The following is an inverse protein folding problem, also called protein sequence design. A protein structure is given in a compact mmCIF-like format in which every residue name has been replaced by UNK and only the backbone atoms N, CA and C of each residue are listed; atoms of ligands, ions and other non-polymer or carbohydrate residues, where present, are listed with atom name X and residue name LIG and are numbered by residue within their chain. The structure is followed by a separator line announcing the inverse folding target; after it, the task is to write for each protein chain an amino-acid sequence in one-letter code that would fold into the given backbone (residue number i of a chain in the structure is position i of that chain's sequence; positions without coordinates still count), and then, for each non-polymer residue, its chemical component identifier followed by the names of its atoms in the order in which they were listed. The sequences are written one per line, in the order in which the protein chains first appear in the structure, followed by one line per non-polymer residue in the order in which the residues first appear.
data_IF_139839654461
#
_entry.id   IF_139839654461
#
_cell.length_a   1.000
_cell.length_b   1.000
_cell.length_c   1.000
_cell.angle_alpha   90.00
_cell.angle_beta   90.00
_cell.angle_gamma   90.00
#
_symmetry.space_group_name_H-M   'P 1'
#
loop_
_entity.id
_entity.type
_entity.pdbx_description
1 polymer ?
#
# COMPACT_ATOMS: atom_id res chain seq x y z
N UNK A 1 -10.47 -14.29 -1.92
CA UNK A 1 -9.78 -12.70 -0.83
C UNK A 1 -10.33 -11.67 -1.54
N UNK A 2 -10.29 -10.98 -2.94
CA UNK A 2 -11.16 -9.86 -3.35
C UNK A 2 -12.52 -9.61 -2.89
N UNK A 3 -13.30 -10.50 -2.81
CA UNK A 3 -14.84 -10.71 -2.82
C UNK A 3 -14.66 -10.56 -1.03
N UNK A 4 -14.29 -11.15 -0.34
CA UNK A 4 -14.03 -10.48 0.84
C UNK A 4 -13.67 -9.26 1.72
N UNK A 5 -13.22 -8.60 0.73
CA UNK A 5 -12.85 -7.13 0.55
C UNK A 5 -13.77 -6.17 0.37
N UNK A 6 -14.77 -6.81 -0.05
CA UNK A 6 -15.65 -5.95 -0.78
C UNK A 6 -16.45 -4.22 -0.19
N UNK A 7 -17.19 -5.22 1.01
CA UNK A 7 -17.75 -4.23 2.06
C UNK A 7 -16.81 -3.38 2.76
N UNK A 8 -15.29 -3.29 2.35
CA UNK A 8 -14.27 -2.65 3.00
C UNK A 8 -13.89 -1.39 1.93
N UNK A 9 -13.84 -1.56 0.50
CA UNK A 9 -13.58 -1.12 -0.54
C UNK A 9 -14.80 -0.10 -0.83
N UNK A 10 -15.77 -0.52 -0.77
CA UNK A 10 -17.32 -0.12 -1.12
C UNK A 10 -17.22 0.95 0.28
N UNK A 11 -16.82 0.88 1.00
CA UNK A 11 -16.83 1.87 1.86
C UNK A 11 -15.66 3.24 1.98
N UNK A 12 -14.42 2.17 1.32
CA UNK A 12 -13.32 3.03 1.24
C UNK A 12 -13.99 4.16 -0.18
N UNK A 13 -14.87 4.25 -1.28
CA UNK A 13 -15.66 4.51 -1.99
C UNK A 13 -16.31 5.75 -1.73
N UNK A 14 -17.48 5.05 -0.99
CA UNK A 14 -18.59 5.81 -0.22
C UNK A 14 -18.22 7.14 0.59
N UNK A 15 -16.99 7.05 1.29
CA UNK A 15 -16.51 8.06 2.37
C UNK A 15 -15.12 8.83 1.06
N UNK A 16 -15.41 8.75 0.00
CA UNK A 16 -14.77 9.57 -0.53
C UNK A 16 -12.93 9.84 -0.34
N UNK A 17 -12.47 8.62 -0.62
CA UNK A 17 -11.11 8.13 -0.39
C UNK A 17 -10.54 7.44 -1.61
N UNK A 18 -11.41 7.76 -2.57
CA UNK A 18 -10.44 7.76 -4.26
C UNK A 18 -9.99 8.74 -4.38
N UNK A 19 -8.90 9.09 -4.60
CA UNK A 19 -8.45 10.40 -4.72
C UNK A 19 -7.96 10.54 -6.56
N UNK A 20 -7.73 11.86 -6.58
CA UNK A 20 -6.01 11.99 -7.51
C UNK A 20 -5.17 12.11 -7.17
N UNK A 21 -4.26 11.15 -6.82
CA UNK A 21 -3.01 11.12 -5.87
C UNK A 21 -1.68 10.86 -6.69
N UNK A 22 -0.50 10.95 -6.29
CA UNK A 22 0.63 10.93 -7.17
C UNK A 22 0.87 9.79 -7.75
N UNK A 23 0.08 8.02 -7.25
CA UNK A 23 0.27 7.12 -8.55
C UNK A 23 1.55 6.52 -8.35
N UNK A 24 2.36 6.91 -8.05
CA UNK A 24 3.88 5.99 -8.00
C UNK A 24 4.88 7.18 -6.71
N UNK A 25 4.62 7.17 -5.53
CA UNK A 25 4.65 8.05 -4.37
C UNK A 25 5.71 6.95 -3.83
N UNK A 26 7.12 7.58 -3.97
CA UNK A 26 8.28 6.39 -3.25
C UNK A 26 9.44 7.63 -2.28
N UNK A 27 9.70 7.62 -1.57
CA UNK A 27 10.54 8.13 -1.02
C UNK A 27 11.85 9.11 -1.71
N UNK A 28 11.89 8.72 -2.81
CA UNK A 28 12.66 8.78 -3.73
C UNK A 28 12.12 10.67 -4.52
N UNK A 29 11.20 10.16 -4.61
CA UNK A 29 9.91 11.23 -4.43
C UNK A 29 9.40 12.71 -3.46
N UNK A 30 10.12 12.33 -3.09
CA UNK A 30 9.91 13.12 -1.28
C UNK A 30 11.04 14.15 -1.18
N UNK A 31 11.17 15.32 -1.80
CA UNK A 31 12.03 16.39 -1.19
C UNK A 31 12.18 17.21 -0.08
N UNK A 32 12.94 17.04 0.84
CA UNK A 32 13.40 17.65 1.92
C UNK A 32 14.34 18.52 2.28
N UNK A 33 14.98 19.12 0.97
CA UNK A 33 15.78 20.30 0.89
C UNK A 33 15.53 21.52 1.68
N UNK A 34 16.88 21.68 2.05
CA UNK A 34 16.51 23.39 2.71
C UNK A 34 16.61 24.17 2.07
N UNK A 35 16.27 25.63 2.18
CA UNK A 35 14.79 25.68 2.81
C UNK A 35 13.74 24.95 2.92
N UNK A 36 12.83 24.79 3.78
CA UNK A 36 11.95 24.11 3.43
C UNK A 36 10.90 25.09 2.31
N UNK A 37 10.20 24.44 1.85
CA UNK A 37 9.01 23.46 1.68
C UNK A 37 9.39 21.98 1.74
N UNK A 38 8.93 20.88 2.05
CA UNK A 38 9.01 19.85 1.60
C UNK A 38 8.10 20.03 0.14
N UNK A 39 8.56 19.23 -0.89
CA UNK A 39 8.29 18.87 -2.04
C UNK A 39 7.69 17.50 -2.43
N UNK A 40 6.17 16.96 -2.89
CA UNK A 40 6.36 16.06 -3.45
C UNK A 40 6.63 16.32 -5.31
N UNK A 41 7.57 15.21 -6.36
CA UNK A 41 7.75 15.40 -7.37
C UNK A 41 7.73 13.72 -8.02
N UNK A 42 8.06 14.18 -9.02
CA UNK A 42 7.77 13.18 -10.24
C UNK A 42 6.32 12.42 -10.12
N UNK A 43 5.61 13.17 -10.18
CA UNK A 43 3.90 12.61 -10.32
C UNK A 43 3.59 11.95 -11.71
N UNK A 44 2.52 11.13 -11.31
CA UNK A 44 1.83 10.17 -12.61
C UNK A 44 1.19 11.40 -13.52
N UNK A 45 1.92 12.09 -14.58
CA UNK A 45 1.16 13.35 -14.92
C UNK A 45 0.48 12.53 -16.29
N UNK A 46 0.92 11.15 -16.94
CA UNK A 46 0.79 10.91 -17.98
C UNK A 46 -0.62 10.32 -18.27
N UNK A 47 -1.66 9.37 -17.26
CA UNK A 47 -2.98 9.16 -17.02
C UNK A 47 -3.38 9.30 -15.67
N UNK A 48 -4.79 10.07 -15.41
CA UNK A 48 -5.44 10.01 -14.37
C UNK A 48 -5.89 9.15 -14.06
N UNK A 49 -6.21 7.90 -15.03
CA UNK A 49 -6.33 6.81 -13.96
C UNK A 49 -5.79 5.81 -13.41
N UNK A 50 -4.32 5.80 -14.01
CA UNK A 50 -3.03 5.45 -13.22
C UNK A 50 -2.93 6.03 -12.20
N UNK A 51 -3.10 7.37 -11.48
CA UNK A 51 -3.09 8.18 -10.24
C UNK A 51 -4.42 8.51 -9.60
N UNK A 52 -6.02 7.97 -9.82
CA UNK A 52 -7.25 7.85 -9.41
C UNK A 52 -7.08 6.75 -8.27
N UNK A 53 -6.83 6.86 -6.84
CA UNK A 53 -6.51 5.29 -6.02
C UNK A 53 -6.86 5.73 -4.67
N UNK A 54 -7.16 4.71 -4.33
CA UNK A 54 -7.87 4.72 -2.52
C UNK A 54 -6.35 5.66 -1.56
N UNK A 55 -6.18 6.32 -1.15
CA UNK A 55 -5.54 7.00 -0.03
C UNK A 55 -4.48 5.69 0.87
N UNK A 56 -5.17 4.88 1.31
CA UNK A 56 -4.52 3.87 1.69
C UNK A 56 -3.61 3.05 0.54
N UNK A 57 -4.03 3.51 -0.79
CA UNK A 57 -2.81 2.60 -1.60
C UNK A 57 -1.67 3.48 -2.17
N UNK A 58 -2.01 4.57 -2.05
CA UNK A 58 -0.60 5.68 -2.01
C UNK A 58 0.28 5.25 -0.91
N UNK A 59 -0.39 5.72 0.41
CA UNK A 59 0.33 5.55 1.42
C UNK A 59 0.91 4.23 1.93
N UNK A 60 -0.06 3.43 1.67
CA UNK A 60 0.71 2.07 1.93
C UNK A 60 1.69 1.70 0.64
N UNK A 61 1.96 2.57 -0.50
CA UNK A 61 2.78 1.98 -0.97
C UNK A 61 4.30 2.69 -0.80
N UNK A 62 4.17 4.53 -0.44
CA UNK A 62 5.36 4.31 0.21
C UNK A 62 5.70 3.91 1.12
N UNK A 63 4.85 3.20 2.35
CA UNK A 63 5.12 2.54 2.89
C UNK A 63 5.98 1.16 3.18
N UNK A 64 5.79 0.77 1.90
CA UNK A 64 5.76 -0.30 1.27
C UNK A 64 7.19 -0.11 0.82
N UNK A 65 7.49 0.61 0.39
CA UNK A 65 9.38 1.38 -0.04
C UNK A 65 10.18 1.51 0.76
N UNK A 66 9.22 2.29 1.88
CA UNK A 66 10.32 2.97 3.12
C UNK A 66 10.51 0.77 3.77
N UNK A 67 10.10 0.33 3.70
CA UNK A 67 9.79 -0.89 4.31
C UNK A 67 11.20 -1.82 3.27
N UNK A 68 11.19 -1.73 2.60
CA UNK A 68 12.00 -1.67 1.50
C UNK A 68 13.67 -1.37 1.37
N UNK A 69 13.42 0.18 1.63
CA UNK A 69 15.22 0.64 2.35
C UNK A 69 15.42 0.19 3.43
N UNK A 70 14.59 -0.53 4.23
CA UNK A 70 15.33 -0.63 5.23
C UNK A 70 14.88 -0.07 6.63
N UNK A 71 13.79 0.82 6.57
CA UNK A 71 13.40 1.87 6.93
C UNK A 71 11.86 2.17 7.65
N UNK A 72 11.17 0.41 7.69
CA UNK A 72 9.98 0.63 7.87
C UNK A 72 8.81 1.63 9.00
N UNK A 73 9.90 1.82 9.84
CA UNK A 73 9.07 2.54 10.92
C UNK A 73 8.52 4.04 10.27
N UNK A 74 9.28 4.55 9.09
CA UNK A 74 8.44 5.82 8.46
C UNK A 74 6.98 5.48 8.16
N UNK A 75 7.13 4.58 7.51
CA UNK A 75 5.59 3.80 6.85
C UNK A 75 4.78 3.98 8.16
N UNK A 76 5.40 3.66 8.90
CA UNK A 76 3.80 3.31 10.51
C UNK A 76 4.01 4.64 10.89
N UNK A 77 4.49 5.54 11.40
CA UNK A 77 4.89 7.03 11.81
C UNK A 77 3.65 7.73 10.41
N UNK A 78 3.66 7.79 9.31
CA UNK A 78 2.75 7.97 8.20
C UNK A 78 1.80 7.53 8.23
N UNK A 79 1.39 6.19 8.47
CA UNK A 79 -0.14 5.59 8.51
C UNK A 79 -0.79 6.23 10.10
N UNK A 80 0.14 6.61 10.88
CA UNK A 80 -0.70 6.89 12.38
C UNK A 80 -0.68 8.26 12.21
N UNK A 81 -0.02 8.96 11.76
CA UNK A 81 -0.58 10.49 11.46
C UNK A 81 -1.33 10.98 10.52
N UNK A 82 -1.48 10.24 9.43
CA UNK A 82 -2.57 10.10 8.41
C UNK A 82 -3.86 9.93 9.13
N UNK A 83 -4.33 8.83 10.20
CA UNK A 83 -5.22 8.30 11.00
C UNK A 83 -5.64 8.95 11.72
N UNK A 84 -4.66 10.14 12.65
CA UNK A 84 -4.96 10.97 13.48
C UNK A 84 -5.03 11.92 12.69
N UNK A 85 -4.52 12.65 11.99
CA UNK A 85 -5.08 14.19 11.23
C UNK A 85 -6.75 13.75 10.20
N UNK A 86 -6.60 13.03 10.02
CA UNK A 86 -7.93 12.73 8.75
C UNK A 86 -9.17 11.92 9.37
N UNK A 87 -9.03 11.32 10.74
CA UNK A 87 -9.76 9.80 10.99
C UNK A 87 -10.14 9.32 10.23
N UNK A 88 -9.54 8.71 9.18
CA UNK A 88 -8.68 7.49 8.22
C UNK A 88 -7.91 6.56 8.96
N UNK A 89 -8.47 5.75 9.50
CA UNK A 89 -7.69 4.99 10.39
C UNK A 89 -8.02 3.47 9.73
N UNK A 90 -7.49 3.61 8.67
CA UNK A 90 -7.32 2.04 8.04
C UNK A 90 -6.99 0.74 8.87
N UNK A 91 -7.86 -0.45 8.51
CA UNK A 91 -7.57 -1.80 9.09
C UNK A 91 -6.35 -2.33 8.45
N UNK A 92 -5.03 -3.45 9.39
CA UNK A 92 -4.03 -3.67 8.88
C UNK A 92 -4.07 -4.40 7.84
N UNK A 93 -5.55 -5.27 7.73
CA UNK A 93 -6.17 -6.28 6.18
C UNK A 93 -5.88 -5.40 5.26
N UNK A 94 -6.72 -3.79 4.82
CA UNK A 94 -6.68 -3.54 3.99
C UNK A 94 -5.19 -2.92 3.46
N UNK A 95 -4.32 -2.28 4.51
CA UNK A 95 -3.21 -1.55 4.56
C UNK A 95 -2.07 -2.89 3.36
N UNK A 96 -1.79 -3.90 4.30
CA UNK A 96 -1.17 -5.30 3.57
C UNK A 96 -1.70 -5.13 2.70
N UNK A 97 -3.51 -5.50 2.45
CA UNK A 97 -3.58 -5.66 0.82
C UNK A 97 -3.10 -5.24 -0.16
N UNK A 98 -2.94 -3.70 -0.04
CA UNK A 98 -2.52 -2.69 -0.57
C UNK A 98 -0.83 -2.56 -1.41
N UNK A 99 0.24 -2.76 0.29
CA UNK A 99 1.27 -3.52 0.00
C UNK A 99 1.67 -4.46 -0.86
N UNK A 100 0.99 -5.78 -0.63
CA UNK A 100 0.76 -6.93 -1.24
C UNK A 100 0.28 -6.42 -2.77
N UNK A 101 -0.51 -5.72 -3.49
CA UNK A 101 -1.01 -5.21 -4.56
C UNK A 101 0.45 -4.93 -5.07
N UNK A 102 0.66 -3.53 -4.77
CA UNK A 102 1.65 -2.56 -5.12
C UNK A 102 3.12 -3.64 -5.17
N UNK A 103 3.39 -4.41 -4.31
CA UNK A 103 4.91 -5.16 -4.34
C UNK A 103 4.59 -5.89 -5.56
N UNK A 104 3.45 -6.63 -5.98
CA UNK A 104 3.24 -7.29 -7.06
C UNK A 104 3.11 -6.80 -8.41
N UNK A 105 2.47 -5.82 -8.47
CA UNK A 105 2.71 -4.83 -9.56
C UNK A 105 4.66 -4.07 -9.71
N UNK A 106 5.02 -3.85 -8.94
CA UNK A 106 6.54 -3.31 -8.85
C UNK A 106 7.17 -4.88 -9.36
N UNK A 107 7.23 -5.70 -8.91
CA UNK A 107 7.72 -7.71 -9.31
C UNK A 107 7.38 -7.51 -10.76
N UNK A 108 6.78 -7.12 -11.64
CA UNK A 108 5.93 -7.14 -13.10
C UNK A 108 6.83 -6.36 -13.51
N UNK A 109 6.83 -5.00 -13.21
CA UNK A 109 7.38 -3.85 -13.85
C UNK A 109 9.29 -4.51 -14.09
N UNK A 110 9.43 -5.16 -12.59
CA UNK A 110 11.16 -5.32 -12.69
C UNK A 110 11.42 -6.79 -13.52
N UNK A 111 10.60 -7.81 -14.00
CA UNK A 111 10.55 -8.38 -14.32
C UNK A 111 10.61 -8.19 -16.23
N UNK A 112 9.61 -7.11 -16.54
CA UNK A 112 9.45 -6.69 -17.67
C UNK A 112 10.97 -6.49 -18.31
N UNK A 113 11.65 -5.14 -17.36
CA UNK A 113 13.02 -5.00 -17.82
C UNK A 113 13.83 -6.49 -18.64
N UNK A 114 13.61 -7.19 -17.61
CA UNK A 114 14.63 -9.03 -18.24
C UNK A 114 13.47 -9.62 -19.76
N UNK A 115 12.48 -8.82 -20.37
CA UNK A 115 12.27 -8.91 -21.61
C UNK A 115 12.80 -8.11 -23.08
N UNK A 116 14.03 -6.85 -22.42
CA UNK A 116 14.54 -5.87 -23.03
C UNK A 116 16.46 -6.80 -22.92
N UNK A 117 16.38 -6.90 -24.41
CA UNK A 117 17.70 -7.95 -24.32
C UNK A 117 19.21 -7.41 -23.92
N UNK A 118 19.06 -6.07 -23.10
CA UNK A 118 20.18 -4.99 -23.00
C UNK A 118 20.28 -5.63 -21.15
N UNK A 119 18.93 -6.14 -20.92
CA UNK A 119 18.84 -6.34 -19.58
C UNK A 119 18.61 -7.83 -19.10
N UNK A 120 18.50 -9.09 -20.01
CA UNK A 120 18.03 -10.16 -20.11
C UNK A 120 18.24 -10.85 -18.91
N UNK A 121 19.54 -10.84 -18.53
CA UNK A 121 20.59 -11.32 -17.71
C UNK A 121 21.20 -10.69 -17.04
N UNK A 122 20.47 -9.44 -16.17
CA UNK A 122 20.16 -8.42 -15.62
C UNK A 122 20.29 -8.67 -14.27
N UNK A 123 21.29 -9.10 -12.84
CA UNK A 123 20.95 -9.31 -11.70
C UNK A 123 20.28 -8.75 -10.83
N UNK A 124 20.54 -7.39 -11.26
CA UNK A 124 19.93 -6.35 -10.70
C UNK A 124 18.04 -6.50 -10.65
N UNK A 125 18.08 -6.83 -11.83
CA UNK A 125 16.29 -6.90 -12.29
C UNK A 125 15.55 -7.86 -11.38
N UNK A 126 16.66 -9.10 -11.92
CA UNK A 126 16.35 -10.59 -11.62
C UNK A 126 15.65 -10.38 -9.64
N UNK A 127 16.78 -9.57 -8.87
CA UNK A 127 17.21 -9.55 -7.53
C UNK A 127 15.96 -8.48 -6.89
N UNK A 128 15.54 -7.49 -7.87
CA UNK A 128 14.18 -6.65 -7.72
C UNK A 128 13.51 -7.47 -7.98
N UNK A 129 13.07 -8.25 -8.54
CA UNK A 129 11.65 -8.77 -9.32
C UNK A 129 11.32 -10.01 -8.11
N UNK A 130 12.64 -10.60 -7.88
CA UNK A 130 12.34 -11.35 -6.54
C UNK A 130 12.20 -10.51 -5.03
N UNK A 131 12.43 -9.50 -4.91
CA UNK A 131 12.41 -9.15 -3.30
C UNK A 131 11.00 -8.40 -3.43
N UNK A 132 10.50 -7.81 -4.60
CA UNK A 132 9.42 -7.45 -4.35
C UNK A 132 8.08 -8.40 -4.55
N UNK A 133 8.14 -9.74 -5.23
CA UNK A 133 7.59 -11.18 -5.16
C UNK A 133 7.51 -11.14 -3.94
N UNK A 134 8.47 -11.46 -2.85
CA UNK A 134 8.51 -11.88 -1.38
C UNK A 134 7.83 -11.33 -0.54
N UNK A 135 7.94 -9.74 -0.56
CA UNK A 135 6.92 -8.65 0.14
C UNK A 135 5.52 -9.05 -0.35
N UNK A 136 4.98 -9.21 -2.02
CA UNK A 136 3.74 -9.18 -2.03
C UNK A 136 3.31 -10.65 -1.51
N UNK A 137 4.50 -11.70 -1.32
CA UNK A 137 3.53 -12.72 -0.25
C UNK A 137 3.54 -12.69 1.09
N UNK A 138 4.47 -11.76 1.79
CA UNK A 138 4.76 -11.34 2.53
C UNK A 138 2.94 -10.80 3.37
N UNK A 139 3.30 -10.07 2.25
CA UNK A 139 1.78 -8.51 2.55
C UNK A 139 0.64 -9.67 2.80
N UNK A 140 0.39 -10.33 1.59
CA UNK A 140 -0.74 -11.07 0.92
C UNK A 140 -0.67 -12.45 2.45
N UNK A 141 0.03 -12.96 2.71
CA UNK A 141 -0.15 -13.38 4.34
C UNK A 141 -1.06 -13.25 5.62
N UNK A 142 0.19 -11.40 5.50
CA UNK A 142 -0.25 -10.91 6.72
C UNK A 142 -1.73 -10.33 6.59
N UNK A 143 -2.52 -9.95 5.76
CA UNK A 143 -3.75 -9.30 5.05
C UNK A 143 -4.83 -10.46 5.42
N UNK A 144 -4.71 -11.61 5.06
CA UNK A 144 -5.64 -12.50 4.82
C UNK A 144 -5.17 -13.08 6.94
N UNK A 145 -4.27 -13.12 7.40
CA UNK A 145 -4.38 -13.00 8.91
C UNK A 145 -4.81 -12.56 9.27
N UNK A 146 -4.87 -10.66 9.53
CA UNK A 146 -5.18 -9.57 10.12
C UNK A 146 -6.92 -9.48 9.98
N UNK A 147 -7.45 -9.78 8.48
CA UNK A 147 -8.89 -10.01 8.28
C UNK A 147 -9.32 -11.22 9.16
N UNK A 148 -8.90 -12.65 8.96
CA UNK A 148 -9.47 -13.53 9.87
C UNK A 148 -9.50 -12.64 11.87
N UNK A 149 -8.87 -12.11 12.15
CA UNK A 149 -8.80 -11.29 13.00
C UNK A 149 -9.87 -10.57 13.64
N UNK A 150 -10.36 -9.54 12.63
CA UNK A 150 -11.50 -8.47 12.45
C UNK A 150 -12.99 -9.37 12.38
N UNK A 151 -12.62 -10.65 11.99
CA UNK A 151 -14.06 -11.55 11.75
C UNK A 151 -14.41 -12.17 13.04
N UNK A 152 -12.99 -12.65 13.87
CA UNK A 152 -13.55 -13.36 14.90
C UNK A 152 -14.06 -12.41 16.08
N UNK A 153 -13.13 -10.86 15.82
CA UNK A 153 -13.47 -10.39 17.05
C UNK A 153 -15.20 -9.35 17.27
N UNK A 154 -15.53 -9.31 15.51
CA UNK A 154 -16.62 -8.50 15.27
C UNK A 154 -17.52 -10.18 15.72
N UNK A 155 -17.46 -11.11 15.47
CA UNK A 155 -18.75 -12.41 16.06
C UNK A 155 -18.34 -12.51 17.15
N UNK A 156 -17.78 -12.63 18.34
CA UNK A 156 -17.69 -12.42 19.38
C UNK A 156 -18.00 -11.20 20.31
N UNK A 157 -17.74 -10.02 19.64
CA UNK A 157 -18.74 -9.05 20.00
C UNK A 157 -20.54 -9.17 19.77
N UNK A 158 -20.94 -9.43 18.55
CA UNK A 158 -22.20 -10.18 18.47
C UNK A 158 -23.09 -10.83 19.84
N UNK A 159 -22.28 -11.36 20.44
CA UNK A 159 -22.78 -12.12 21.99
C UNK A 159 -22.80 -11.77 22.90
N UNK A 160 -22.57 -10.70 22.96
CA UNK A 160 -23.40 -9.91 24.12
C UNK A 160 -24.51 -9.33 24.30
N UNK A 161 -25.39 -10.43 25.12
CA UNK A 161 -27.17 -9.44 25.29
C UNK A 161 -27.16 -8.41 25.61
N UNK A 162 -28.35 -7.31 25.19
CA UNK A 162 -28.06 -6.27 25.96
C UNK A 162 -28.77 -6.46 27.36
N UNK A 163 -28.24 -6.05 28.93
CA UNK A 163 -28.32 -6.32 30.35
C UNK A 163 -30.18 -6.42 29.80
N UNK A 164 -30.77 -7.42 30.85
CA UNK A 164 -31.88 -7.48 31.09
C UNK A 164 -32.92 -6.82 31.60
#
# INVERSE_FOLDING_TARGET
MLARYQDSFDRRVREGRIVEGHGDLRPEHVCLAPPPPLAIIDCLEFSPEYRTLDTVDELGFLALECERLGAPEFGNVLLETYGAVTGDSPGAALVHFYQSYRAAVRAKIAAWHLREEIFRDSPKWMDRARQYLDRAQQHARRAEHAFQASERQASSSSLIDPPV
#
